data_IF_965900353649
#
_entry.id   IF_965900353649
#
_cell.length_a   1.000
_cell.length_b   1.000
_cell.length_c   1.000
_cell.angle_alpha   90.00
_cell.angle_beta   90.00
_cell.angle_gamma   90.00
#
_symmetry.space_group_name_H-M   'P 1'
#
loop_
_entity.id
_entity.type
_entity.pdbx_description
1 polymer ?
#
# COMPACT_ATOMS: atom_id res chain seq x y z
N UNK A 1 19.34 -6.59 4.16
CA UNK A 1 18.59 -6.10 2.82
C UNK A 1 19.08 -4.55 2.33
N UNK A 2 19.82 -4.06 1.09
CA UNK A 2 19.82 -2.65 0.90
C UNK A 2 18.47 -2.54 0.24
N UNK A 3 17.78 -1.08 0.77
CA UNK A 3 16.29 -0.79 0.05
C UNK A 3 16.72 -0.76 -1.37
N UNK A 4 15.60 -1.33 -2.15
CA UNK A 4 15.12 -1.11 -3.48
C UNK A 4 14.38 0.04 -4.10
N UNK A 5 14.82 1.40 -4.14
CA UNK A 5 14.03 2.63 -4.01
C UNK A 5 13.47 2.80 -5.17
N UNK A 6 12.09 3.48 -4.67
CA UNK A 6 11.32 3.96 -5.77
C UNK A 6 11.59 5.50 -5.85
N UNK A 7 11.57 5.65 -7.22
CA UNK A 7 11.99 5.10 -8.62
C UNK A 7 13.16 4.30 -8.17
N UNK A 8 13.56 3.26 -9.23
CA UNK A 8 14.74 2.78 -9.19
C UNK A 8 15.84 3.40 -9.33
N UNK A 9 16.79 3.38 -8.99
CA UNK A 9 18.20 4.63 -9.55
C UNK A 9 18.19 4.18 -11.25
N UNK A 10 18.99 5.66 -11.63
CA UNK A 10 19.43 5.42 -12.80
C UNK A 10 20.68 4.61 -13.78
N UNK A 11 21.06 3.89 -12.89
CA UNK A 11 22.11 3.18 -13.09
C UNK A 11 21.83 1.95 -12.72
N UNK A 12 20.39 1.45 -12.52
CA UNK A 12 19.96 -0.34 -11.88
C UNK A 12 20.28 -0.89 -13.22
N UNK A 13 21.08 -2.39 -13.33
CA UNK A 13 21.05 -3.02 -13.88
C UNK A 13 20.03 -3.63 -14.80
N UNK A 14 18.75 -3.73 -14.19
CA UNK A 14 17.68 -3.70 -15.04
C UNK A 14 17.43 -3.10 -15.78
N UNK A 15 17.69 -1.97 -16.23
CA UNK A 15 17.30 -1.43 -17.30
C UNK A 15 17.74 -1.73 -18.65
N UNK A 16 19.11 -2.78 -18.52
CA UNK A 16 19.67 -3.22 -18.90
C UNK A 16 19.51 -4.13 -20.05
N UNK A 17 18.23 -4.99 -19.44
CA UNK A 17 17.38 -6.24 -19.61
C UNK A 17 16.83 -6.51 -20.87
N UNK A 18 16.47 -6.96 -21.90
CA UNK A 18 16.31 -7.03 -23.28
C UNK A 18 14.46 -6.88 -23.04
N UNK A 19 14.64 -8.25 -22.07
CA UNK A 19 13.05 -8.76 -22.00
C UNK A 19 12.18 -7.78 -20.60
N UNK A 20 12.65 -6.67 -20.13
CA UNK A 20 12.08 -6.06 -19.48
C UNK A 20 10.96 -5.29 -19.39
N UNK A 21 9.61 -5.47 -19.12
CA UNK A 21 8.41 -4.41 -18.95
C UNK A 21 8.46 -3.87 -17.98
N UNK A 22 8.60 -2.30 -17.52
CA UNK A 22 8.28 -1.54 -16.62
C UNK A 22 7.51 -0.79 -16.50
N UNK A 23 6.75 -0.83 -15.41
CA UNK A 23 5.24 0.31 -15.14
C UNK A 23 5.67 1.27 -13.70
N UNK A 24 5.68 2.53 -13.64
CA UNK A 24 6.31 3.31 -12.69
C UNK A 24 5.63 3.21 -10.99
N UNK A 25 4.97 1.76 -10.72
CA UNK A 25 4.80 1.42 -9.57
C UNK A 25 2.79 2.15 -9.43
N UNK A 26 2.80 1.82 -10.81
CA UNK A 26 0.72 2.63 -11.52
C UNK A 26 -0.28 1.23 -11.74
N UNK A 27 0.32 -0.12 -10.88
CA UNK A 27 -0.08 -1.01 -10.73
C UNK A 27 -1.92 -1.01 -10.31
N UNK A 28 -1.67 -0.03 -9.36
CA UNK A 28 -3.49 0.26 -8.43
C UNK A 28 -4.22 1.02 -8.74
N UNK A 29 -3.57 2.63 -9.99
CA UNK A 29 -3.50 4.10 -9.77
C UNK A 29 -5.04 4.06 -10.57
N UNK A 30 -5.56 3.37 -10.70
CA UNK A 30 -7.47 3.95 -10.85
C UNK A 30 -8.07 4.87 -10.09
N UNK A 31 -9.02 5.76 -10.86
CA UNK A 31 -10.13 6.67 -9.95
C UNK A 31 -10.68 5.73 -9.17
N UNK A 32 -11.12 4.35 -9.95
CA UNK A 32 -12.10 3.87 -8.57
C UNK A 32 -11.22 3.03 -7.60
N UNK A 33 -9.77 2.46 -7.54
CA UNK A 33 -9.41 2.13 -6.44
C UNK A 33 -8.87 2.94 -5.53
N UNK A 34 -8.20 4.41 -5.98
CA UNK A 34 -8.22 5.13 -5.67
C UNK A 34 -9.57 5.52 -3.94
N UNK A 35 -10.66 5.97 -4.67
CA UNK A 35 -11.64 6.09 -4.23
C UNK A 35 -12.10 4.62 -3.16
N UNK A 36 -12.12 3.66 -3.54
CA UNK A 36 -12.41 2.58 -2.72
C UNK A 36 -11.17 3.03 -1.72
N UNK A 37 -9.91 2.89 -1.95
CA UNK A 37 -8.84 3.00 -0.39
C UNK A 37 -9.73 4.21 -0.03
N UNK A 38 -9.86 5.28 -0.38
CA UNK A 38 -9.68 6.51 0.71
C UNK A 38 -10.99 6.32 1.95
N UNK A 39 -12.01 5.84 0.88
CA UNK A 39 -13.46 5.21 1.55
C UNK A 39 -13.20 4.17 3.01
N UNK A 40 -12.64 3.02 2.66
CA UNK A 40 -11.84 2.32 3.74
C UNK A 40 -11.07 2.94 4.72
N UNK A 41 -9.77 3.53 4.26
CA UNK A 41 -9.02 4.21 5.19
C UNK A 41 -9.55 5.26 5.84
N UNK A 42 -10.46 6.43 5.46
CA UNK A 42 -11.47 7.29 6.28
C UNK A 42 -12.15 6.58 7.23
N UNK A 43 -12.77 5.38 7.11
CA UNK A 43 -13.73 4.90 7.63
C UNK A 43 -13.09 4.18 8.74
N UNK A 44 -11.93 3.44 8.82
CA UNK A 44 -11.27 2.81 10.02
C UNK A 44 -10.86 4.67 11.04
N UNK A 45 -10.39 5.29 10.37
CA UNK A 45 -9.80 6.45 10.91
C UNK A 45 -11.26 7.20 12.05
N UNK A 46 -12.28 7.38 11.56
CA UNK A 46 -13.52 7.18 12.23
C UNK A 46 -13.79 6.15 13.23
N UNK A 47 -13.52 5.11 13.29
CA UNK A 47 -14.08 4.02 13.87
C UNK A 47 -13.18 4.18 15.08
N UNK A 48 -12.23 3.93 14.89
CA UNK A 48 -10.84 4.14 16.18
C UNK A 48 -11.15 5.23 16.91
N UNK A 49 -11.55 6.74 16.40
CA UNK A 49 -11.73 7.97 16.52
C UNK A 49 -13.07 7.74 17.69
N UNK A 50 -14.20 6.88 17.59
CA UNK A 50 -15.59 6.68 18.16
C UNK A 50 -15.33 5.78 19.04
N UNK A 51 -14.15 4.84 19.16
CA UNK A 51 -13.92 4.00 20.17
C UNK A 51 -14.70 2.65 19.39
N UNK A 52 -15.85 2.47 18.45
CA UNK A 52 -15.81 1.45 17.40
C UNK A 52 -15.11 0.55 17.01
N UNK A 53 -15.84 -0.99 16.61
CA UNK A 53 -14.59 -2.14 16.61
C UNK A 53 -14.07 -1.90 15.47
N UNK A 54 -13.23 -2.04 14.98
CA UNK A 54 -12.30 -1.99 14.02
C UNK A 54 -12.77 -3.53 13.05
N UNK A 55 -12.81 -3.24 11.57
CA UNK A 55 -12.94 -4.71 10.94
C UNK A 55 -11.39 -5.47 10.68
N UNK A 56 -11.62 -6.58 11.75
CA UNK A 56 -10.26 -7.11 11.50
C UNK A 56 -9.21 -7.42 9.86
N UNK A 57 -10.08 -7.37 8.42
CA UNK A 57 -9.62 -7.35 8.01
C UNK A 57 -8.58 -6.23 7.39
N UNK A 58 -8.69 -5.07 7.86
CA UNK A 58 -7.88 -4.20 8.14
C UNK A 58 -7.00 -3.76 9.05
N UNK A 59 -6.56 -4.52 9.65
CA UNK A 59 -6.22 -4.94 10.92
C UNK A 59 -4.66 -5.88 10.69
N UNK A 60 -3.04 -5.00 10.67
CA UNK A 60 -2.50 -6.00 10.04
C UNK A 60 -1.43 -6.48 11.41
N UNK A 61 -1.50 -5.76 12.76
CA UNK A 61 -0.71 -5.97 13.64
C UNK A 61 -1.50 -6.45 14.52
N UNK A 62 -2.73 -7.56 14.45
CA UNK A 62 -3.84 -7.76 15.25
C UNK A 62 -2.77 -8.90 16.60
N UNK A 63 -2.32 -9.01 16.87
CA UNK A 63 -1.11 -9.15 18.31
C UNK A 63 -1.45 -8.20 18.83
N UNK A 64 -1.47 -6.79 18.62
CA UNK A 64 -1.08 -5.41 19.41
C UNK A 64 -2.76 -5.24 20.47
N UNK A 65 -3.55 -5.89 19.80
CA UNK A 65 -5.11 -6.08 20.48
C UNK A 65 -5.55 -7.20 21.01
N UNK A 66 -4.84 -8.73 21.39
CA UNK A 66 -4.81 -9.69 21.98
C UNK A 66 -3.82 -9.03 23.75
N UNK A 67 -4.86 -8.19 24.11
CA UNK A 67 -4.93 -8.52 25.70
C UNK A 67 -5.31 -9.98 26.09
#
# INVERSE_FOLDING_TARGET
EPSNPEPPPADSPLWGLPNLVATPHVGANTSEARDRVALVALQQIFDVWAGTALDPRCVVNRHLFAS
#
